data_IF_692510516641
#
_entry.id   IF_692510516641
#
_cell.length_a   1.000
_cell.length_b   1.000
_cell.length_c   1.000
_cell.angle_alpha   90.00
_cell.angle_beta   90.00
_cell.angle_gamma   90.00
#
_symmetry.space_group_name_H-M   'P 1'
#
loop_
_entity.id
_entity.type
_entity.pdbx_description
1 polymer ?
#
# COMPACT_ATOMS: atom_id res chain seq x y z
N UNK A 1 -1.91 10.92 19.11
CA UNK A 1 -2.75 10.78 18.14
C UNK A 1 -2.69 10.13 16.89
N UNK A 2 -3.45 9.51 16.60
CA UNK A 2 -3.46 8.27 15.19
C UNK A 2 -4.13 9.40 14.34
N UNK A 3 -3.42 9.95 12.71
CA UNK A 3 -3.27 10.60 11.92
C UNK A 3 -5.01 10.97 11.80
N UNK A 4 -5.65 9.56 10.92
CA UNK A 4 -6.86 9.16 10.74
C UNK A 4 -8.07 9.05 11.37
N UNK A 5 -7.70 8.98 13.14
CA UNK A 5 -8.72 9.28 14.18
C UNK A 5 -9.17 7.54 14.40
N UNK A 6 -7.97 6.50 14.36
CA UNK A 6 -8.61 5.29 14.36
C UNK A 6 -8.87 4.41 13.72
N UNK A 7 -9.81 4.93 12.69
CA UNK A 7 -10.39 4.62 11.37
C UNK A 7 -9.34 3.95 10.54
N UNK A 8 -9.99 2.59 10.45
CA UNK A 8 -9.55 1.30 8.79
C UNK A 8 -9.01 1.99 7.75
N UNK A 9 -7.15 1.69 7.74
CA UNK A 9 -6.41 1.59 6.46
C UNK A 9 -5.95 0.58 6.18
N UNK A 10 -6.03 0.88 4.77
CA UNK A 10 -5.40 0.17 3.77
C UNK A 10 -3.90 0.26 3.48
N UNK A 11 -2.85 -0.63 3.20
CA UNK A 11 -1.59 0.08 2.86
C UNK A 11 -1.08 -1.59 1.75
N UNK A 12 -0.50 -0.96 1.23
CA UNK A 12 0.07 -1.39 -0.42
C UNK A 12 1.43 -0.75 -0.67
N UNK A 13 2.16 -2.37 -1.25
CA UNK A 13 3.56 -2.09 -1.49
C UNK A 13 4.17 -2.28 -2.73
N UNK A 14 4.99 -2.12 -3.60
CA UNK A 14 5.46 -2.29 -4.84
C UNK A 14 6.38 -2.09 -4.79
N UNK A 15 7.47 -3.31 -5.05
CA UNK A 15 8.95 -3.23 -5.13
C UNK A 15 9.39 -2.52 -6.53
N UNK A 16 10.46 -2.01 -6.66
CA UNK A 16 11.11 -1.57 -8.20
C UNK A 16 12.34 -2.89 -8.12
N UNK A 17 12.43 -3.76 -9.27
CA UNK A 17 13.46 -4.09 -10.07
C UNK A 17 14.29 -3.35 -10.94
N UNK A 18 14.35 -2.22 -11.42
CA UNK A 18 15.49 -1.86 -12.10
C UNK A 18 15.90 -0.30 -11.60
N UNK A 19 16.44 0.09 -10.51
CA UNK A 19 16.56 1.19 -9.81
C UNK A 19 15.98 2.00 -9.64
N UNK A 20 14.27 1.58 -10.15
CA UNK A 20 13.80 2.68 -10.48
C UNK A 20 12.98 3.69 -8.80
N UNK A 21 11.77 3.62 -8.46
CA UNK A 21 10.94 3.83 -6.62
C UNK A 21 10.17 2.45 -6.89
N UNK A 22 10.51 1.80 -5.39
CA UNK A 22 9.56 1.26 -4.97
C UNK A 22 8.52 2.16 -4.54
N UNK A 23 7.31 2.16 -4.05
CA UNK A 23 5.89 2.52 -3.42
C UNK A 23 5.60 2.10 -2.52
N UNK A 24 5.03 3.10 -2.16
CA UNK A 24 3.93 2.70 -0.46
C UNK A 24 3.00 3.67 -0.18
N UNK A 25 1.31 2.70 -0.59
CA UNK A 25 0.64 3.88 -0.49
C UNK A 25 -0.14 3.03 0.80
N UNK A 26 -0.90 4.28 1.23
CA UNK A 26 -1.79 4.33 2.65
C UNK A 26 -3.27 4.67 2.18
N UNK A 27 -4.51 3.85 1.65
CA UNK A 27 -5.72 4.21 1.55
C UNK A 27 -6.86 4.06 2.62
N UNK A 28 -7.97 5.28 2.87
CA UNK A 28 -8.52 5.08 3.78
C UNK A 28 -9.89 4.18 2.55
N UNK A 29 -10.13 3.02 3.05
CA UNK A 29 -11.29 2.53 2.01
C UNK A 29 -12.56 3.44 2.67
N UNK A 30 -13.91 3.39 1.66
CA UNK A 30 -14.70 3.69 1.44
C UNK A 30 -15.77 2.83 2.75
N UNK A 31 -17.02 3.55 3.95
CA UNK A 31 -17.17 2.98 4.99
C UNK A 31 -18.57 1.89 4.07
N UNK A 32 -19.11 2.89 3.33
CA UNK A 32 -20.16 1.78 2.42
C UNK A 32 -19.82 1.81 0.72
N UNK A 33 -20.31 0.91 0.51
CA UNK A 33 -20.91 0.14 -0.98
C UNK A 33 -21.20 1.43 -1.81
N UNK A 34 -19.84 2.07 -2.72
CA UNK A 34 -20.24 3.02 -3.87
C UNK A 34 -19.53 4.40 -3.13
N UNK A 35 -18.88 4.10 -1.91
CA UNK A 35 -18.04 5.34 -1.27
C UNK A 35 -16.83 5.62 -2.05
N UNK A 36 -16.10 6.88 -1.30
CA UNK A 36 -15.26 7.56 -1.33
C UNK A 36 -13.53 6.64 -1.07
N UNK A 37 -12.84 5.93 -1.47
CA UNK A 37 -11.75 5.75 -1.43
C UNK A 37 -10.49 7.17 -0.93
N UNK A 38 -9.85 7.37 -0.32
CA UNK A 38 -9.15 8.32 0.02
C UNK A 38 -7.52 7.74 0.04
N UNK A 39 -6.83 8.59 -0.39
CA UNK A 39 -4.65 8.66 -0.47
C UNK A 39 -4.67 9.39 0.80
N UNK A 40 -4.39 8.85 1.79
CA UNK A 40 -3.74 9.63 3.17
C UNK A 40 -2.48 9.66 2.92
N UNK A 41 -1.73 8.99 2.31
CA UNK A 41 0.03 9.25 2.12
C UNK A 41 0.21 8.24 1.48
N UNK A 42 1.23 8.65 0.48
CA UNK A 42 1.79 7.79 -0.63
C UNK A 42 3.71 7.75 0.10
N UNK A 43 4.95 6.91 -0.02
CA UNK A 43 6.11 7.19 0.09
C UNK A 43 7.02 6.46 -1.39
N UNK A 44 7.67 7.27 -1.35
CA UNK A 44 8.50 6.63 -3.28
C UNK A 44 10.03 6.32 -2.02
N UNK A 45 10.59 5.39 -2.45
CA UNK A 45 11.86 4.53 -2.03
C UNK A 45 12.78 4.28 -3.30
N UNK A 46 13.99 5.34 -3.27
CA UNK A 46 15.07 5.65 -4.28
C UNK A 46 16.70 4.56 -3.88
N UNK A 47 16.90 3.47 -3.78
CA UNK A 47 18.18 3.02 -3.40
C UNK A 47 18.28 2.54 -2.38
N UNK A 48 16.74 2.71 -1.01
CA UNK A 48 17.08 2.49 0.03
C UNK A 48 16.48 0.55 0.10
N UNK A 49 17.83 -0.40 0.76
CA UNK A 49 17.75 -1.42 0.96
C UNK A 49 16.76 -2.17 1.49
N UNK A 50 16.19 -3.47 1.81
CA UNK A 50 14.98 -3.79 2.20
C UNK A 50 14.65 -3.90 3.56
N UNK A 51 15.84 -3.93 4.07
CA UNK A 51 15.17 -3.59 5.96
C UNK A 51 15.13 -2.34 6.02
N UNK A 52 15.59 -0.97 5.49
CA UNK A 52 14.88 -0.15 5.50
C UNK A 52 13.77 0.32 4.88
N UNK A 53 13.25 -0.41 3.86
CA UNK A 53 12.07 -0.36 2.86
C UNK A 53 10.89 -0.86 4.44
N UNK A 54 11.23 -2.12 4.38
CA UNK A 54 10.64 -2.89 5.57
C UNK A 54 10.42 -1.87 6.67
N UNK A 55 11.13 -1.31 7.25
CA UNK A 55 11.17 -0.63 8.39
C UNK A 55 10.06 0.53 8.55
N UNK A 56 10.42 0.96 7.43
CA UNK A 56 9.03 2.15 6.78
C UNK A 56 7.95 1.87 6.61
N UNK A 57 7.82 0.62 6.07
CA UNK A 57 6.12 -0.60 6.16
C UNK A 57 5.95 -0.53 8.16
N UNK A 58 6.36 -1.16 8.27
CA UNK A 58 6.44 -1.35 9.59
C UNK A 58 5.72 0.00 10.79
N UNK A 59 6.53 1.39 10.40
CA UNK A 59 6.28 2.39 10.86
C UNK A 59 4.40 3.20 10.70
N UNK A 60 4.92 2.91 9.32
CA UNK A 60 3.19 3.13 8.84
C UNK A 60 1.92 2.11 9.33
N UNK A 61 2.36 1.17 10.21
CA UNK A 61 1.88 0.43 10.27
C UNK A 61 1.21 0.56 12.16
N UNK A 62 2.57 1.35 12.35
CA UNK A 62 2.37 1.45 14.21
C UNK A 62 1.63 2.76 13.75
N UNK A 63 1.66 3.54 13.07
CA UNK A 63 0.96 5.46 12.81
C UNK A 63 -0.50 4.95 12.27
N UNK A 64 -0.99 3.93 11.79
CA UNK A 64 -2.34 4.06 11.33
C UNK A 64 -3.26 2.81 11.73
N UNK A 65 -4.39 2.28 11.91
CA UNK A 65 -4.83 1.52 11.84
C UNK A 65 -5.14 -0.07 10.87
N UNK A 66 -3.89 -0.23 10.25
CA UNK A 66 -3.53 -1.03 9.31
C UNK A 66 -4.43 -2.10 9.38
N UNK A 67 -5.78 -2.39 8.79
CA UNK A 67 -6.43 -3.87 8.78
C UNK A 67 -6.20 -4.67 7.62
N UNK A 68 -5.72 -4.34 6.57
CA UNK A 68 -5.10 -4.84 5.33
C UNK A 68 -3.71 -3.91 4.80
N UNK A 69 -2.77 -5.12 4.67
CA UNK A 69 -1.57 -4.78 4.00
C UNK A 69 -1.30 -5.76 3.00
N UNK A 70 -0.67 -5.29 1.70
CA UNK A 70 -0.65 -6.18 0.56
C UNK A 70 1.24 -6.02 0.43
N UNK A 71 1.64 -6.80 0.07
CA UNK A 71 3.10 -6.73 -0.58
C UNK A 71 3.39 -7.66 -1.42
N UNK A 72 3.61 -6.50 -3.26
CA UNK A 72 3.98 -7.68 -3.59
C UNK A 72 5.39 -7.79 -3.35
N UNK A 73 5.67 -9.53 -3.78
CA UNK A 73 6.68 -9.96 -4.06
C UNK A 73 6.96 -10.45 -4.85
N UNK A 74 6.65 -9.94 -6.21
CA UNK A 74 7.06 -10.11 -7.56
C UNK A 74 8.75 -9.59 -7.60
N UNK A 75 9.58 -10.68 -7.66
CA UNK A 75 11.17 -9.88 -8.12
C UNK A 75 11.75 -10.05 -6.57
N UNK A 76 12.45 -8.77 -5.82
CA UNK A 76 13.16 -8.02 -4.97
C UNK A 76 11.99 -8.01 -3.89
N UNK A 77 10.80 -7.65 -4.28
CA UNK A 77 9.41 -7.35 -2.84
C UNK A 77 9.26 -8.94 -2.27
N UNK A 78 10.15 -10.25 -2.57
CA UNK A 78 9.98 -11.25 -1.58
C UNK A 78 11.18 -10.61 -0.53
N UNK A 79 11.92 -10.14 -0.17
CA UNK A 79 13.36 -10.08 0.64
C UNK A 79 12.51 -8.93 2.10
N UNK A 80 11.89 -8.06 1.48
CA UNK A 80 10.57 -7.00 1.73
C UNK A 80 9.68 -7.54 3.14
N UNK A 81 9.00 -8.23 1.96
CA UNK A 81 7.88 -8.92 3.15
C UNK A 81 8.41 -10.58 3.74
N UNK A 82 9.91 -11.31 3.55
CA UNK A 82 9.92 -11.85 4.70
C UNK A 82 10.63 -10.91 6.00
N UNK A 83 11.37 -9.86 6.16
CA UNK A 83 11.05 -8.88 7.09
C UNK A 83 10.27 -8.92 7.79
N UNK A 84 8.89 -7.77 6.83
CA UNK A 84 7.67 -7.52 7.60
C UNK A 84 6.73 -8.43 8.14
N UNK A 85 6.80 -9.79 7.51
CA UNK A 85 5.88 -11.14 8.15
C UNK A 85 5.78 -10.96 9.68
N UNK A 86 7.38 -11.20 9.76
CA UNK A 86 7.93 -11.17 11.22
C UNK A 86 6.83 -10.27 11.88
N UNK A 87 6.57 -9.25 11.96
CA UNK A 87 6.06 -8.14 12.67
C UNK A 87 4.58 -8.01 12.12
N UNK A 88 4.13 -8.38 10.92
CA UNK A 88 3.04 -8.35 10.58
C UNK A 88 2.87 -9.75 9.98
N UNK A 89 2.43 -10.86 10.83
CA UNK A 89 2.24 -12.12 10.47
C UNK A 89 0.39 -11.83 9.54
N UNK A 90 -0.02 -10.88 9.49
CA UNK A 90 -1.29 -10.86 8.83
C UNK A 90 -1.04 -10.27 7.38
N UNK A 91 0.17 -9.78 7.07
CA UNK A 91 0.88 -9.37 5.87
C UNK A 91 0.58 -10.06 4.77
N UNK A 92 -0.21 -9.79 3.30
CA UNK A 92 -0.68 -10.11 2.34
C UNK A 92 0.63 -10.31 1.21
N UNK A 93 0.93 -11.13 1.13
CA UNK A 93 1.97 -11.71 -0.14
C UNK A 93 0.70 -11.52 -1.67
N UNK A 94 1.39 -10.26 -2.83
CA UNK A 94 0.65 -10.77 -3.49
C UNK A 94 2.00 -11.14 -4.87
N UNK A 95 1.51 -12.19 -5.42
CA UNK A 95 2.66 -12.49 -7.12
C UNK A 95 1.90 -11.92 -7.76
N UNK A 96 2.36 -10.71 -8.52
CA UNK A 96 1.77 -10.24 -9.68
C UNK A 96 1.95 -10.98 -10.77
N UNK A 97 0.94 -11.83 -11.83
CA UNK A 97 0.95 -12.10 -13.14
C UNK A 97 0.09 -11.00 -13.89
N UNK A 98 0.09 -11.09 -15.21
CA UNK A 98 -0.08 -10.23 -15.45
C UNK A 98 -1.74 -9.84 -15.61
N UNK A 99 -2.50 -11.00 -15.46
CA UNK A 99 -3.85 -10.91 -15.06
C UNK A 99 -4.60 -10.11 -13.99
N UNK A 100 -3.74 -10.31 -12.56
CA UNK A 100 -4.15 -9.87 -11.51
C UNK A 100 -3.95 -8.26 -11.64
N UNK A 101 -2.64 -7.79 -12.27
CA UNK A 101 -2.00 -6.73 -12.65
C UNK A 101 -3.30 -6.06 -13.52
N UNK A 102 -3.84 -6.14 -14.52
CA UNK A 102 -4.67 -5.91 -15.37
C UNK A 102 -6.20 -5.95 -14.67
N UNK A 103 -6.84 -6.87 -14.08
CA UNK A 103 -7.47 -6.59 -13.19
C UNK A 103 -7.47 -5.65 -11.98
N UNK A 104 -6.78 -5.49 -11.83
CA UNK A 104 -6.32 -4.01 -10.40
C UNK A 104 -6.47 -2.79 -10.92
N UNK A 105 -5.44 -2.89 -12.17
CA UNK A 105 -6.02 -1.35 -12.92
C UNK A 105 -7.08 -1.22 -13.31
N UNK A 106 -8.17 -2.06 -14.32
CA UNK A 106 -9.47 -1.92 -14.67
C UNK A 106 -10.29 -0.98 -13.44
N UNK A 107 -9.86 -2.36 -12.16
CA UNK A 107 -10.91 -1.14 -10.80
C UNK A 107 -10.74 -0.43 -10.43
N UNK A 108 -9.25 0.02 -10.72
CA UNK A 108 -8.49 1.52 -10.25
C UNK A 108 -9.49 2.43 -11.20
N UNK A 109 -9.20 1.94 -12.48
CA UNK A 109 -10.06 3.09 -13.93
C UNK A 109 -11.52 3.38 -13.52
N UNK A 110 -12.45 2.01 -12.96
CA UNK A 110 -13.47 2.03 -12.35
C UNK A 110 -13.58 2.82 -10.95
N UNK A 111 -12.73 2.86 -10.26
CA UNK A 111 -13.02 3.82 -9.12
C UNK A 111 -12.88 5.41 -9.19
N UNK A 112 -12.09 5.54 -10.15
CA UNK A 112 -11.21 7.02 -10.71
C UNK A 112 -12.46 7.36 -11.85
N UNK A 113 -13.15 6.73 -12.61
CA UNK A 113 -13.84 6.97 -13.70
C UNK A 113 -15.63 7.90 -12.95
N UNK A 114 -15.56 6.93 -11.69
CA UNK A 114 -17.00 7.46 -11.12
C UNK A 114 -16.60 8.36 -10.28
N UNK A 115 -15.52 8.89 -9.96
CA UNK A 115 -15.27 10.45 -9.05
C UNK A 115 -15.38 9.70 -7.85
N UNK A 116 -14.95 8.72 -7.66
CA UNK A 116 -14.91 7.63 -5.98
C UNK A 116 -12.93 7.08 -5.59
N UNK A 117 -12.66 8.70 -5.99
CA UNK A 117 -10.87 8.40 -5.66
C UNK A 117 -10.91 9.64 -5.37
N UNK A 118 -10.36 9.99 -3.75
CA UNK A 118 -9.91 11.48 -3.43
C UNK A 118 -8.71 11.47 -2.99
N UNK A 119 -7.94 12.46 -3.59
CA UNK A 119 -6.62 12.95 -3.46
C UNK A 119 -5.95 14.15 -2.51
N UNK A 120 -7.11 14.47 -2.02
CA UNK A 120 -7.32 15.98 -0.73
C UNK A 120 -6.27 15.92 0.22
N UNK A 121 -6.46 14.61 1.07
CA UNK A 121 -6.20 14.20 2.42
C UNK A 121 -4.48 13.53 1.91
N UNK A 122 -4.16 13.71 0.71
CA UNK A 122 -2.88 13.26 1.18
C UNK A 122 -1.63 14.48 1.71
N UNK A 123 -1.09 13.61 2.27
CA UNK A 123 0.22 15.03 3.25
C UNK A 123 1.09 13.81 2.74
N UNK A 124 2.02 15.48 1.77
CA UNK A 124 3.04 15.31 1.39
C UNK A 124 4.59 15.20 2.36
#
# INVERSE_FOLDING_TARGET
MRPFGNKEVWVGYDPSYTGDRSALVVIAPPKVDGGKFRLLEYRTFKGADFAEQAAEIIAICAKYNVTRLAIDTTGLGVGVYEIVKKERPDAVALTYNVELKSKMVLKGLDIISKGRFDLTQCTL
#
